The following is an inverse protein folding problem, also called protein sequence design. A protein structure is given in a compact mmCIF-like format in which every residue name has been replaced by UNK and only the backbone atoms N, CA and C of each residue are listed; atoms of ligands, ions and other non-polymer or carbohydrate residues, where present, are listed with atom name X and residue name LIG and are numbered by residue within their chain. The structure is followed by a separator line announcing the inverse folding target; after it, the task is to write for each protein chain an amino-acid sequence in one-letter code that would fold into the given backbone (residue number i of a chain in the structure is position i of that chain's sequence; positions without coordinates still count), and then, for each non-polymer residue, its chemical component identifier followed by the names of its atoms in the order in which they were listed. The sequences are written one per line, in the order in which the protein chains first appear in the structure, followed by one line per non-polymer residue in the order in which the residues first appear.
data_IF_611722942905
#
_entry.id   IF_611722942905
#
_cell.length_a   1.000
_cell.length_b   1.000
_cell.length_c   1.000
_cell.angle_alpha   90.00
_cell.angle_beta   90.00
_cell.angle_gamma   90.00
#
_symmetry.space_group_name_H-M   'P 1'
#
loop_
_entity.id
_entity.type
_entity.pdbx_description
1 polymer ?
#
# COMPACT_ATOMS: atom_id res chain seq x y z
N UNK A 1 7.16 3.53 23.70
CA UNK A 1 7.22 4.87 23.95
C UNK A 1 5.82 4.91 24.54
N UNK A 2 5.10 5.32 25.63
CA UNK A 2 3.64 5.65 26.24
C UNK A 2 3.05 7.05 25.82
N UNK A 3 2.11 6.98 25.04
CA UNK A 3 1.15 8.39 24.85
C UNK A 3 -0.35 7.93 24.82
N UNK A 4 -0.83 8.72 25.63
CA UNK A 4 -2.70 9.15 25.71
C UNK A 4 -2.99 9.77 24.41
N UNK A 5 -4.27 9.21 23.89
CA UNK A 5 -4.72 9.45 22.78
C UNK A 5 -6.01 9.58 23.14
N UNK A 6 -6.93 10.15 22.63
CA UNK A 6 -8.19 10.34 22.45
C UNK A 6 -8.94 10.07 21.66
N UNK A 7 -9.78 9.04 21.61
CA UNK A 7 -10.66 7.93 20.63
C UNK A 7 -12.33 8.51 20.98
N UNK A 8 -12.98 8.60 19.98
CA UNK A 8 -14.49 8.32 20.05
C UNK A 8 -14.87 6.73 20.98
N UNK A 9 -15.86 7.29 21.69
CA UNK A 9 -16.11 5.92 22.76
C UNK A 9 -16.48 4.41 21.49
N UNK A 10 -17.33 4.75 20.43
CA UNK A 10 -17.45 3.91 19.49
C UNK A 10 -16.45 2.75 18.99
N UNK A 11 -15.29 3.84 18.74
CA UNK A 11 -14.32 3.28 18.35
C UNK A 11 -13.28 2.33 19.65
N UNK A 12 -13.73 3.40 20.40
CA UNK A 12 -13.03 2.40 21.48
C UNK A 12 -13.33 1.05 21.78
N UNK A 13 -14.95 1.26 22.12
CA UNK A 13 -15.43 -0.23 22.44
C UNK A 13 -15.17 -1.58 21.56
N UNK A 14 -15.46 -0.98 19.89
CA UNK A 14 -15.21 -1.91 19.21
C UNK A 14 -12.97 -2.08 18.64
N UNK A 15 -12.65 -1.24 19.20
CA UNK A 15 -11.14 -1.68 19.61
C UNK A 15 -11.00 -3.34 20.64
N UNK A 16 -11.64 -3.05 21.75
CA UNK A 16 -12.15 -3.70 23.02
C UNK A 16 -12.40 -4.66 22.59
N UNK A 17 -13.50 -5.29 22.13
CA UNK A 17 -14.24 -6.62 21.18
C UNK A 17 -12.94 -7.72 20.63
N UNK A 18 -12.69 -6.52 19.46
CA UNK A 18 -11.14 -6.89 18.56
C UNK A 18 -10.05 -7.79 19.49
N UNK A 19 -9.59 -6.81 20.33
CA UNK A 19 -8.67 -7.15 21.13
C UNK A 19 -8.54 -8.13 22.17
N UNK A 20 -10.33 -8.50 22.63
CA UNK A 20 -10.46 -9.59 23.67
C UNK A 20 -10.44 -11.05 22.77
N UNK A 21 -11.47 -10.62 21.47
CA UNK A 21 -11.74 -11.70 20.64
C UNK A 21 -10.45 -12.45 20.03
N UNK A 22 -9.23 -11.29 20.39
CA UNK A 22 -7.64 -12.22 19.58
C UNK A 22 -7.30 -12.46 20.84
N UNK A 23 -7.27 -12.31 22.53
CA UNK A 23 -6.68 -12.67 23.66
C UNK A 23 -5.66 -12.02 23.57
N UNK A 24 -5.43 -10.55 22.62
CA UNK A 24 -4.53 -9.53 23.02
C UNK A 24 -4.36 -7.88 23.62
N UNK A 25 -3.48 -7.79 24.41
CA UNK A 25 -3.65 -6.12 24.62
C UNK A 25 -4.21 -5.54 23.71
N UNK A 26 -4.74 -4.78 24.24
CA UNK A 26 -4.97 -3.34 23.89
C UNK A 26 -3.42 -2.53 23.26
N UNK A 27 -3.32 -2.33 23.38
CA UNK A 27 -2.05 -1.53 23.24
C UNK A 27 -0.92 -1.97 22.05
N UNK A 28 -1.20 -3.43 22.11
CA UNK A 28 -0.63 -4.12 20.79
C UNK A 28 -1.53 -4.20 19.66
N UNK A 29 -2.80 -4.40 19.64
CA UNK A 29 -4.10 -3.57 18.84
C UNK A 29 -3.53 -2.38 17.76
N UNK A 30 -3.58 -1.72 19.02
CA UNK A 30 -3.01 0.27 18.24
C UNK A 30 -1.85 -0.53 17.85
N UNK A 31 -0.53 -0.20 18.45
CA UNK A 31 0.60 -0.79 17.80
C UNK A 31 0.21 -1.17 15.95
N UNK A 32 -0.24 -2.08 16.17
CA UNK A 32 -0.34 -3.34 14.83
C UNK A 32 -0.91 -2.22 13.93
N UNK A 33 -2.19 -1.48 14.44
CA UNK A 33 -3.06 -0.66 13.68
C UNK A 33 -2.12 0.43 13.32
N UNK A 34 -1.50 0.80 13.60
CA UNK A 34 -0.44 1.96 13.39
C UNK A 34 0.83 1.52 12.23
N UNK A 35 1.37 0.51 12.50
CA UNK A 35 2.21 -0.19 11.46
C UNK A 35 1.26 -0.02 10.34
N UNK A 36 0.59 -0.63 9.92
CA UNK A 36 -0.35 -0.86 8.73
C UNK A 36 -0.76 -0.42 8.29
N UNK A 37 -1.00 0.99 8.86
CA UNK A 37 -1.48 2.43 8.77
C UNK A 37 -0.59 3.06 7.53
N UNK A 38 0.78 3.01 8.36
CA UNK A 38 1.96 3.67 8.24
C UNK A 38 2.42 2.93 6.64
N UNK A 39 2.41 1.81 6.82
CA UNK A 39 3.23 0.85 5.62
C UNK A 39 2.22 1.32 4.60
N UNK A 40 1.45 0.96 4.38
CA UNK A 40 0.09 1.53 3.38
C UNK A 40 0.10 3.11 3.24
N UNK A 41 0.68 3.76 3.81
CA UNK A 41 0.79 5.70 3.37
C UNK A 41 2.03 5.35 2.72
N UNK A 42 2.84 4.67 3.24
CA UNK A 42 4.69 5.07 2.81
C UNK A 42 4.57 4.41 1.57
N UNK A 43 4.01 3.43 1.55
CA UNK A 43 3.96 2.43 0.19
C UNK A 43 3.29 3.43 -1.39
N UNK A 44 2.15 4.18 -0.76
CA UNK A 44 1.60 4.84 -1.22
C UNK A 44 2.44 6.24 -2.05
N UNK A 45 3.21 6.60 -0.91
CA UNK A 45 3.76 7.97 -1.45
C UNK A 45 5.37 7.34 -2.34
N UNK A 46 5.77 6.24 -2.08
CA UNK A 46 6.37 5.55 -2.89
C UNK A 46 5.83 5.20 -4.53
N UNK A 47 4.95 5.20 -4.54
CA UNK A 47 4.24 4.73 -6.20
C UNK A 47 4.11 6.16 -6.77
N UNK A 48 3.71 6.87 -6.10
CA UNK A 48 3.44 8.63 -5.92
C UNK A 48 4.38 9.26 -6.69
N UNK A 49 5.37 9.16 -5.96
CA UNK A 49 7.28 9.83 -5.98
C UNK A 49 7.27 9.16 -7.38
N UNK A 50 7.23 7.85 -7.67
CA UNK A 50 8.17 7.18 -9.31
C UNK A 50 7.41 8.01 -10.47
N UNK A 51 5.74 7.75 -10.02
CA UNK A 51 4.65 8.53 -11.18
C UNK A 51 5.08 9.73 -11.34
N UNK A 52 5.46 10.43 -10.54
CA UNK A 52 6.18 11.94 -10.64
C UNK A 52 6.66 12.13 -11.15
N UNK A 53 8.34 11.05 -11.05
CA UNK A 53 9.33 11.45 -11.56
C UNK A 53 9.48 10.49 -13.11
N UNK A 54 8.69 9.74 -13.27
CA UNK A 54 8.37 8.90 -14.62
C UNK A 54 7.72 9.33 -15.48
N UNK A 55 6.62 10.03 -15.09
CA UNK A 55 4.97 9.78 -15.85
C UNK A 55 4.93 11.13 -16.67
N UNK A 56 6.12 11.87 -16.67
CA UNK A 56 5.77 13.15 -17.64
C UNK A 56 6.68 12.67 -19.08
N UNK A 57 7.45 11.71 -18.96
CA UNK A 57 8.87 11.09 -20.14
C UNK A 57 7.93 10.56 -21.19
N UNK A 58 8.31 10.39 -22.65
CA UNK A 58 7.37 9.72 -23.43
C UNK A 58 8.16 8.52 -23.21
N UNK A 59 7.72 7.37 -22.56
CA UNK A 59 8.59 6.22 -22.38
C UNK A 59 8.69 5.68 -23.23
N UNK A 60 9.74 5.64 -24.05
CA UNK A 60 10.28 5.02 -24.98
C UNK A 60 9.88 3.30 -24.39
N UNK A 61 9.51 2.15 -24.83
CA UNK A 61 9.38 1.24 -24.32
C UNK A 61 10.84 0.56 -24.27
N UNK A 62 11.10 -0.15 -23.49
CA UNK A 62 12.54 -0.92 -23.47
C UNK A 62 12.91 -1.48 -24.83
N UNK A 63 14.23 -1.51 -25.70
CA UNK A 63 14.41 -2.40 -26.76
C UNK A 63 13.70 -3.53 -26.64
N UNK A 64 13.78 -4.57 -25.58
CA UNK A 64 13.25 -5.77 -25.55
C UNK A 64 11.96 -5.63 -25.40
N UNK A 65 10.80 -4.50 -25.11
CA UNK A 65 9.58 -4.77 -24.54
C UNK A 65 9.34 -4.56 -26.29
N UNK A 66 9.75 -3.77 -27.41
CA UNK A 66 9.76 -3.20 -28.37
C UNK A 66 10.13 -4.59 -29.72
N UNK A 67 11.10 -5.15 -29.36
CA UNK A 67 11.60 -6.46 -30.13
C UNK A 67 10.03 -7.51 -29.74
N UNK A 68 9.87 -7.47 -28.56
CA UNK A 68 9.09 -8.28 -28.25
C UNK A 68 7.84 -8.15 -28.89
N UNK A 69 7.01 -7.19 -28.99
CA UNK A 69 6.22 -6.62 -29.50
C UNK A 69 5.95 -6.71 -30.74
N UNK A 70 7.39 -6.48 -31.85
CA UNK A 70 7.06 -6.69 -32.81
C UNK A 70 7.00 -7.97 -33.30
N UNK A 71 7.62 -8.64 -32.65
CA UNK A 71 7.99 -10.48 -32.87
C UNK A 71 6.56 -10.72 -32.50
N UNK A 72 5.43 -10.18 -31.11
CA UNK A 72 4.39 -10.73 -31.44
C UNK A 72 3.48 -10.62 -32.45
N UNK A 73 3.32 -9.16 -33.17
CA UNK A 73 2.96 -8.89 -33.83
C UNK A 73 2.89 -9.29 -35.23
N UNK A 74 3.77 -9.50 -36.09
CA UNK A 74 4.24 -10.81 -36.62
C UNK A 74 3.64 -12.52 -36.63
N UNK A 75 3.40 -12.62 -35.70
CA UNK A 75 2.67 -13.70 -35.22
C UNK A 75 1.27 -13.88 -35.43
N UNK A 76 0.42 -12.78 -35.83
CA UNK A 76 -1.16 -12.84 -35.91
C UNK A 76 -1.53 -12.92 -37.06
N UNK A 77 -1.78 -13.87 -37.78
CA UNK A 77 -2.13 -14.14 -38.77
C UNK A 77 -3.54 -13.57 -39.24
N UNK A 78 -4.00 -12.48 -39.56
CA UNK A 78 -5.37 -12.05 -40.00
C UNK A 78 -6.40 -13.10 -40.82
#
# INVERSE_FOLDING_TARGET
MKTAISLPDALYERAENVAGGLGIARSHLYARAIEEFLDRYEGKRVTAALDALYGNEPERPDPWVENAAASALLRVEW
#
